data_IF_163142773813
#
_entry.id   IF_163142773813
#
_cell.length_a   1.000
_cell.length_b   1.000
_cell.length_c   1.000
_cell.angle_alpha   90.00
_cell.angle_beta   90.00
_cell.angle_gamma   90.00
#
_symmetry.space_group_name_H-M   'P 1'
#
loop_
_entity.id
_entity.type
_entity.pdbx_description
1 polymer ?
#
# COMPACT_ATOMS: atom_id res chain seq x y z
N UNK A 1 -21.78 -15.32 0.68
CA UNK A 1 -20.61 -14.92 0.05
C UNK A 1 -19.99 -14.21 1.12
N UNK A 2 -18.99 -14.32 2.26
CA UNK A 2 -17.86 -13.69 2.75
C UNK A 2 -16.91 -12.62 2.07
N UNK A 3 -17.27 -11.44 1.73
CA UNK A 3 -16.50 -10.90 0.64
C UNK A 3 -14.83 -10.63 1.45
N UNK A 4 -13.88 -10.94 0.65
CA UNK A 4 -12.55 -10.74 1.04
C UNK A 4 -12.27 -9.25 -0.40
N UNK A 5 -12.97 -8.22 0.61
CA UNK A 5 -12.79 -6.86 -0.55
C UNK A 5 -13.55 -5.46 0.34
N UNK A 6 -14.52 -5.40 1.20
CA UNK A 6 -14.73 -4.64 1.23
C UNK A 6 -13.90 -3.49 2.42
N UNK A 7 -13.36 -2.89 1.81
CA UNK A 7 -12.64 -2.27 2.42
C UNK A 7 -11.02 -1.93 2.08
N UNK A 8 -10.50 -3.34 1.24
CA UNK A 8 -9.31 -3.29 1.11
C UNK A 8 -9.15 -2.78 -0.60
N UNK A 9 -8.00 -2.13 -0.45
CA UNK A 9 -7.48 -1.46 -1.96
C UNK A 9 -6.00 -2.18 -2.32
N UNK A 10 -5.94 -2.26 -3.41
CA UNK A 10 -4.68 -2.71 -4.56
C UNK A 10 -4.02 -1.63 -4.85
N UNK A 11 -3.08 -1.09 -4.30
CA UNK A 11 -2.31 0.25 -5.43
C UNK A 11 -0.54 -0.19 -5.44
N UNK A 12 -0.31 0.41 -7.12
CA UNK A 12 0.87 0.63 -7.48
C UNK A 12 1.41 1.78 -7.36
N UNK A 13 2.46 2.49 -6.34
CA UNK A 13 3.40 3.33 -5.93
C UNK A 13 4.45 3.40 -6.84
N UNK A 14 4.61 4.67 -7.82
CA UNK A 14 6.64 4.74 -7.56
C UNK A 14 7.23 5.85 -6.46
N UNK A 15 7.97 5.34 -6.43
CA UNK A 15 8.78 6.30 -5.68
C UNK A 15 10.29 7.00 -6.32
N UNK A 16 11.09 8.08 -6.50
CA UNK A 16 12.13 8.16 -7.07
C UNK A 16 13.53 8.38 -5.79
N UNK A 17 14.38 7.80 -6.12
CA UNK A 17 15.41 8.03 -5.07
C UNK A 17 16.86 7.80 -5.94
N UNK A 18 17.51 9.46 -5.35
CA UNK A 18 18.70 9.67 -6.10
C UNK A 18 19.72 8.39 -5.70
N UNK A 19 19.57 7.81 -4.66
CA UNK A 19 20.33 6.22 -4.74
C UNK A 19 20.08 4.98 -5.24
N UNK A 20 18.57 4.66 -5.64
CA UNK A 20 18.30 3.59 -6.42
C UNK A 20 16.82 3.83 -7.79
N UNK A 21 17.30 5.20 -7.78
CA UNK A 21 16.73 5.15 -9.22
C UNK A 21 15.08 5.13 -8.92
N UNK A 22 14.34 4.73 -10.01
CA UNK A 22 12.88 4.82 -9.51
C UNK A 22 12.77 3.46 -9.42
N UNK A 23 11.56 2.96 -7.83
CA UNK A 23 11.37 2.02 -7.05
C UNK A 23 9.70 1.83 -7.30
N UNK A 24 9.27 1.04 -7.85
CA UNK A 24 7.74 0.97 -7.68
C UNK A 24 7.58 -0.68 -6.95
N UNK A 25 6.28 -0.12 -5.99
CA UNK A 25 5.72 -0.75 -4.84
C UNK A 25 4.58 -0.99 -4.99
N UNK A 26 4.27 -2.43 -5.21
CA UNK A 26 2.67 -2.85 -5.34
C UNK A 26 1.98 -2.98 -3.48
N UNK A 27 1.41 -3.01 -2.79
CA UNK A 27 0.76 -2.85 -1.63
C UNK A 27 -0.20 -2.86 -1.60
N UNK A 28 -1.16 -3.55 -0.82
CA UNK A 28 -2.51 -3.37 -0.47
C UNK A 28 -3.12 -2.75 0.95
N UNK A 29 -3.31 -2.18 0.97
CA UNK A 29 -4.00 -0.93 1.90
C UNK A 29 -5.83 -1.10 2.69
N UNK A 30 -6.00 -1.73 3.74
CA UNK A 30 -6.99 -1.71 4.39
C UNK A 30 -7.88 -0.34 5.30
N UNK A 31 -8.49 0.09 4.53
CA UNK A 31 -9.14 1.68 5.02
C UNK A 31 -9.74 1.01 6.15
N UNK A 32 -10.10 0.21 6.33
CA UNK A 32 -10.75 -0.01 7.60
C UNK A 32 -10.14 -0.16 9.46
N UNK A 33 -8.93 -0.89 8.79
CA UNK A 33 -8.16 -1.46 10.16
C UNK A 33 -6.60 -0.26 9.98
N UNK A 34 -6.46 0.37 9.10
CA UNK A 34 -5.51 1.14 8.90
C UNK A 34 -4.22 0.62 8.69
N UNK A 35 -4.58 -0.35 8.22
CA UNK A 35 -2.86 -1.73 7.99
C UNK A 35 -2.35 -1.59 6.54
N UNK A 36 -1.26 -1.74 6.19
CA UNK A 36 -0.69 -1.90 4.82
C UNK A 36 -0.22 -3.25 4.84
N UNK A 37 -0.28 -3.94 3.58
CA UNK A 37 1.11 -5.31 3.51
C UNK A 37 1.66 -4.99 2.01
N UNK A 38 2.51 -5.16 1.89
CA UNK A 38 3.62 -4.79 0.42
C UNK A 38 3.47 -6.37 -0.22
N UNK A 39 3.04 -6.28 -1.57
CA UNK A 39 3.15 -7.76 -2.12
C UNK A 39 4.34 -7.54 -2.74
N UNK A 40 4.48 -6.50 -4.07
CA UNK A 40 5.98 -6.70 -4.72
C UNK A 40 6.60 -4.97 -4.96
N UNK A 41 7.91 -5.39 -4.94
CA UNK A 41 8.65 -4.16 -5.57
C UNK A 41 9.80 -4.25 -6.64
N UNK A 42 10.26 -3.47 -7.23
CA UNK A 42 11.29 -3.68 -8.19
C UNK A 42 11.53 -2.33 -8.90
N UNK A 43 12.33 -1.94 -9.68
CA UNK A 43 12.79 -0.92 -10.78
C UNK A 43 11.99 -0.38 -11.56
N UNK A 44 11.04 -1.16 -11.81
CA UNK A 44 9.93 -0.85 -13.18
C UNK A 44 8.48 -1.73 -12.32
N UNK A 45 7.55 -1.51 -13.10
CA UNK A 45 6.43 -2.36 -13.06
C UNK A 45 6.37 -3.79 -13.53
N UNK A 46 7.28 -4.19 -14.63
CA UNK A 46 7.07 -5.19 -15.43
C UNK A 46 8.35 -6.00 -14.25
N UNK A 47 9.45 -4.92 -13.87
CA UNK A 47 10.58 -6.40 -13.30
C UNK A 47 9.62 -6.30 -11.13
N UNK A 48 8.79 -6.05 -11.32
CA UNK A 48 8.10 -6.58 -9.62
C UNK A 48 8.38 -7.81 -9.15
N UNK A 49 9.31 -8.09 -8.03
CA UNK A 49 9.45 -9.28 -7.77
C UNK A 49 8.35 -8.80 -6.04
N UNK A 50 8.17 -10.51 -5.67
CA UNK A 50 7.64 -10.96 -4.37
C UNK A 50 8.83 -10.98 -3.42
N UNK A 51 10.11 -10.87 -4.22
CA UNK A 51 11.09 -11.04 -3.27
C UNK A 51 11.03 -10.21 -2.39
N UNK A 52 10.48 -9.96 -0.99
CA UNK A 52 10.77 -9.25 -0.01
C UNK A 52 8.96 -8.70 0.23
N UNK A 53 7.89 -9.13 -0.34
CA UNK A 53 6.43 -9.02 0.36
C UNK A 53 6.60 -8.96 1.86
N UNK A 54 5.68 -8.40 2.38
CA UNK A 54 5.74 -9.17 3.61
C UNK A 54 4.73 -9.81 3.76
N UNK A 55 4.96 -10.49 5.05
CA UNK A 55 4.54 -11.95 5.50
C UNK A 55 3.09 -11.69 6.55
N UNK A 56 3.10 -10.29 6.33
CA UNK A 56 1.73 -9.84 7.77
C UNK A 56 1.41 -8.28 7.60
N UNK A 57 0.15 -8.06 7.74
CA UNK A 57 0.09 -6.89 7.76
C UNK A 57 0.55 -6.07 8.76
N UNK A 58 0.94 -4.94 8.47
CA UNK A 58 1.49 -3.73 9.35
C UNK A 58 0.52 -2.73 9.47
N UNK A 59 0.69 -1.90 10.76
CA UNK A 59 -0.24 -0.76 11.36
C UNK A 59 0.22 0.43 10.00
N UNK A 60 -0.68 1.11 9.94
CA UNK A 60 -0.02 2.48 8.98
C UNK A 60 0.47 3.30 10.30
N UNK A 61 1.49 4.16 10.11
CA UNK A 61 1.73 4.84 11.01
C UNK A 61 1.17 6.26 10.81
N UNK A 62 0.74 7.17 11.32
CA UNK A 62 0.05 8.46 10.90
C UNK A 62 1.31 10.07 10.39
N UNK A 63 1.26 10.28 9.49
CA UNK A 63 1.65 11.14 8.80
C UNK A 63 2.88 10.50 8.06
N UNK A 64 3.03 9.46 7.71
CA UNK A 64 3.57 8.55 7.17
C UNK A 64 3.26 8.49 5.51
N UNK A 65 4.57 8.44 4.74
CA UNK A 65 4.40 8.51 3.44
C UNK A 65 3.30 7.14 2.76
N UNK A 66 3.61 6.34 3.37
CA UNK A 66 2.60 4.85 3.19
C UNK A 66 1.03 5.49 3.44
N UNK A 67 0.07 6.11 4.51
CA UNK A 67 -0.61 6.53 5.32
C UNK A 67 -1.27 7.82 4.33
N UNK A 68 -0.02 8.46 3.42
CA UNK A 68 -0.45 9.21 2.47
C UNK A 68 -1.34 8.76 1.80
N UNK A 69 -0.15 7.81 0.98
CA UNK A 69 -1.22 7.13 -0.11
C UNK A 69 -2.30 6.34 0.26
N UNK A 70 -2.07 5.53 1.21
CA UNK A 70 -3.47 5.09 2.02
C UNK A 70 -4.53 6.13 1.53
N UNK A 71 -4.47 7.01 2.75
CA UNK A 71 -5.63 8.63 2.53
C UNK A 71 -6.57 8.46 0.99
N UNK A 72 -5.32 8.56 0.08
CA UNK A 72 -5.64 8.96 -1.16
C UNK A 72 -6.60 7.68 -2.13
N UNK A 73 -5.95 6.80 -2.07
CA UNK A 73 -6.15 5.18 -2.46
C UNK A 73 -7.56 4.99 -2.11
N UNK A 74 -7.92 4.94 -0.76
CA UNK A 74 -8.90 4.71 -0.29
C UNK A 74 -10.10 5.51 -0.66
N UNK A 75 -10.09 6.81 -0.03
CA UNK A 75 -10.84 8.08 -1.07
C UNK A 75 -11.35 8.07 -2.03
N UNK A 76 -10.49 7.63 -3.31
CA UNK A 76 -10.89 6.86 -4.54
C UNK A 76 -11.77 5.58 -4.72
N UNK A 77 -11.30 5.18 -3.79
CA UNK A 77 -12.41 4.27 -4.06
C UNK A 77 -13.62 4.13 -3.18
N UNK A 78 -14.03 5.76 -2.18
CA UNK A 78 -15.32 6.27 -2.05
C UNK A 78 -14.86 5.28 -0.47
N UNK A 79 -14.33 4.65 0.04
CA UNK A 79 -13.52 4.61 1.44
C UNK A 79 -12.97 5.78 2.13
N UNK A 80 -13.05 5.80 3.47
CA UNK A 80 -12.51 6.85 4.45
C UNK A 80 -11.43 5.61 5.11
N UNK A 81 -9.65 5.96 4.80
CA UNK A 81 -9.00 5.52 5.67
C UNK A 81 -9.21 5.71 7.41
N UNK A 82 -9.36 4.50 8.25
CA UNK A 82 -9.18 4.48 9.58
C UNK A 82 -7.42 4.68 9.71
N UNK A 83 -6.86 5.40 10.76
CA UNK A 83 -6.07 5.04 11.17
C UNK A 83 -5.68 5.38 12.73
N UNK A 84 -5.63 4.04 13.40
CA UNK A 84 -5.34 4.28 14.99
C UNK A 84 -3.68 5.28 14.96
N UNK A 85 -4.53 6.53 15.79
CA UNK A 85 -3.48 6.94 16.10
C UNK A 85 -2.40 6.61 17.39
#
# INVERSE_FOLDING_TARGET
MAYEGAGVVNVISSRRSANTGIWFTQARYDCNKGTLFNLAGGESQVAMSTKGADYKWSYLVDGSSATMLARFACSKAGLKLYVAG
#
